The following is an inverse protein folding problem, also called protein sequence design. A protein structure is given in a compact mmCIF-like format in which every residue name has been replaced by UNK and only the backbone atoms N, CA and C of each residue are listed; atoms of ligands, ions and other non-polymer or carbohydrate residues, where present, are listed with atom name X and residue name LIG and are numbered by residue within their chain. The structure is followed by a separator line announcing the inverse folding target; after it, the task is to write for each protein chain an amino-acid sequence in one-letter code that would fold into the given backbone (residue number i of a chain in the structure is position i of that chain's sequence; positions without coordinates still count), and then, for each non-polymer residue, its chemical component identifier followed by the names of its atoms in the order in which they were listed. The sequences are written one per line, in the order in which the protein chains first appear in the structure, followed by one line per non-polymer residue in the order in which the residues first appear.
data_IF_367190891729
#
_entry.id   IF_367190891729
#
_cell.length_a   1.000
_cell.length_b   1.000
_cell.length_c   1.000
_cell.angle_alpha   90.00
_cell.angle_beta   90.00
_cell.angle_gamma   90.00
#
_symmetry.space_group_name_H-M   'P 1'
#
loop_
_entity.id
_entity.type
_entity.pdbx_description
1 polymer ?
#
# COMPACT_ATOMS: atom_id res chain seq x y z
N UNK A 1 12.23 3.60 -5.07
CA UNK A 1 12.08 2.99 -3.53
C UNK A 1 13.18 1.73 -2.83
N UNK A 2 14.01 2.55 -2.08
CA UNK A 2 15.06 1.42 -1.40
C UNK A 2 14.02 0.31 -0.24
N UNK A 3 14.17 -0.62 -0.72
CA UNK A 3 13.68 -1.75 1.08
C UNK A 3 14.60 -1.68 1.77
N UNK A 4 13.96 -1.83 2.80
CA UNK A 4 14.78 -1.93 3.95
C UNK A 4 14.67 -3.11 4.78
N UNK A 5 15.92 -3.95 4.55
CA UNK A 5 15.68 -5.44 5.34
C UNK A 5 14.72 -5.96 6.12
N UNK A 6 15.21 -5.17 6.92
CA UNK A 6 14.61 -5.65 8.46
C UNK A 6 13.19 -5.12 8.57
N UNK A 7 12.85 -4.35 7.69
CA UNK A 7 11.04 -4.39 7.80
C UNK A 7 10.43 -5.02 6.70
N UNK A 8 9.47 -6.07 7.07
CA UNK A 8 8.84 -6.47 5.92
C UNK A 8 8.21 -5.52 4.72
N UNK A 9 8.36 -6.10 3.45
CA UNK A 9 7.52 -4.97 2.31
C UNK A 9 6.48 -4.51 2.64
N UNK A 10 5.68 -5.59 2.97
CA UNK A 10 3.74 -5.27 3.22
C UNK A 10 3.96 -4.04 3.91
N UNK A 11 4.63 -3.56 5.39
CA UNK A 11 4.41 -2.84 6.42
C UNK A 11 5.13 -1.29 5.37
N UNK A 12 6.37 -1.59 4.69
CA UNK A 12 7.11 -0.16 3.67
C UNK A 12 5.68 0.26 2.93
N UNK A 13 5.18 -0.58 2.29
CA UNK A 13 3.76 -0.25 1.29
C UNK A 13 3.13 0.25 1.95
N UNK A 14 2.60 -0.17 3.09
CA UNK A 14 1.26 0.39 3.84
C UNK A 14 1.67 1.38 4.31
N UNK A 15 2.87 2.10 4.57
CA UNK A 15 3.28 3.33 5.34
C UNK A 15 3.37 4.47 4.10
N UNK A 16 4.00 4.01 2.67
CA UNK A 16 3.78 4.90 1.64
C UNK A 16 1.82 5.19 1.19
N UNK A 17 1.37 3.94 0.83
CA UNK A 17 0.04 3.95 0.93
C UNK A 17 -0.27 5.05 2.09
N UNK A 18 -0.62 4.66 3.17
CA UNK A 18 -0.89 5.65 4.46
C UNK A 18 -0.94 7.25 4.00
N UNK A 19 0.60 7.72 4.02
CA UNK A 19 1.00 8.68 3.56
C UNK A 19 0.19 9.32 2.46
N UNK A 20 0.12 8.84 1.15
CA UNK A 20 -0.45 9.53 0.06
C UNK A 20 -2.28 9.15 0.48
N UNK A 21 -2.88 8.54 1.44
CA UNK A 21 -4.42 8.64 1.73
C UNK A 21 -3.90 10.03 2.37
N UNK A 22 -3.30 10.35 3.68
CA UNK A 22 -2.86 11.30 4.18
C UNK A 22 -3.12 12.84 3.23
N UNK A 23 -2.17 12.70 2.33
CA UNK A 23 -1.66 13.88 1.50
C UNK A 23 -3.00 14.13 0.43
N UNK A 24 -4.06 13.67 0.75
CA UNK A 24 -5.24 14.02 -0.54
C UNK A 24 -4.83 13.12 -1.86
N UNK A 25 -3.84 12.32 -2.51
CA UNK A 25 -3.61 11.66 -3.45
C UNK A 25 -4.45 10.89 -3.60
N UNK A 26 -5.65 9.87 -2.68
CA UNK A 26 -6.30 8.89 -2.66
C UNK A 26 -7.92 10.55 -1.67
N UNK A 27 -8.71 10.66 -2.71
CA UNK A 27 -9.47 11.22 -1.67
C UNK A 27 -10.30 10.58 -1.08
N UNK A 28 -10.78 11.13 0.45
CA UNK A 28 -11.62 10.40 0.92
C UNK A 28 -13.25 9.88 0.00
N UNK A 29 -13.33 8.71 0.47
CA UNK A 29 -14.38 7.67 -0.88
C UNK A 29 -14.17 7.47 -2.05
N UNK A 30 -12.50 7.92 -2.12
CA UNK A 30 -11.85 7.71 -3.45
C UNK A 30 -11.25 6.18 -3.40
N UNK A 31 -11.68 5.77 -4.85
CA UNK A 31 -11.05 4.10 -4.96
C UNK A 31 -9.74 4.13 -4.63
N UNK A 32 -9.20 3.44 -3.97
CA UNK A 32 -7.73 2.84 -3.59
C UNK A 32 -7.28 2.23 -4.89
N UNK A 33 -6.07 2.21 -4.85
CA UNK A 33 -5.52 0.93 -6.83
C UNK A 33 -5.72 -0.15 -6.20
N UNK A 34 -6.12 -1.21 -6.98
CA UNK A 34 -6.12 -2.68 -7.14
C UNK A 34 -4.55 -3.21 -6.19
N UNK A 35 -4.94 -4.43 -6.31
CA UNK A 35 -4.03 -4.99 -5.68
C UNK A 35 -2.60 -5.47 -7.05
N UNK A 36 -2.85 -5.55 -7.98
CA UNK A 36 -2.33 -5.60 -9.56
C UNK A 36 -1.93 -4.27 -9.07
N UNK A 37 -2.16 -3.08 -9.00
CA UNK A 37 -1.62 -1.76 -9.45
C UNK A 37 -0.31 -1.57 -8.53
N UNK A 38 -1.09 -2.26 -7.16
CA UNK A 38 0.05 -2.07 -5.96
C UNK A 38 1.31 -3.34 -6.20
N UNK A 39 1.41 -4.09 -7.30
CA UNK A 39 1.78 -4.99 -7.55
C UNK A 39 3.12 -4.47 -8.46
N UNK A 40 2.50 -3.78 -9.38
CA UNK A 40 2.90 -3.04 -10.74
C UNK A 40 3.99 -2.03 -10.61
N UNK A 41 3.28 -1.47 -9.20
CA UNK A 41 4.40 0.33 -9.26
C UNK A 41 5.11 -0.31 -7.47
N UNK A 42 4.92 -1.44 -6.82
CA UNK A 42 6.21 -1.57 -5.88
C UNK A 42 6.85 -3.07 -6.07
N UNK A 43 6.60 -3.69 -7.18
CA UNK A 43 7.42 -5.38 -7.21
C UNK A 43 6.99 -6.44 -6.52
N UNK A 44 5.77 -6.00 -5.73
CA UNK A 44 5.80 -7.13 -4.51
C UNK A 44 4.92 -8.18 -5.28
N UNK A 45 4.23 -9.47 -4.66
CA UNK A 45 3.70 -10.51 -4.79
C UNK A 45 2.30 -9.90 -4.76
N UNK A 46 1.09 -10.70 -5.46
CA UNK A 46 -0.31 -10.32 -5.27
C UNK A 46 -0.63 -10.16 -3.88
N UNK A 47 -0.31 -11.21 -3.01
CA UNK A 47 -0.60 -11.86 -2.19
C UNK A 47 0.00 -10.81 -0.85
N UNK A 48 0.81 -10.17 -1.09
CA UNK A 48 1.70 -9.05 0.13
C UNK A 48 0.87 -7.77 -0.59
N UNK A 49 0.13 -7.51 -1.92
CA UNK A 49 -0.37 -6.41 -2.26
C UNK A 49 -1.76 -6.07 -1.53
N UNK A 50 -2.72 -7.58 -1.74
CA UNK A 50 -3.63 -8.33 -1.16
C UNK A 50 -3.76 -7.52 0.50
N UNK A 51 -2.86 -7.87 1.53
CA UNK A 51 -2.63 -8.12 2.82
C UNK A 51 -2.47 -6.20 3.05
N UNK A 52 -1.95 -5.32 2.38
CA UNK A 52 -1.45 -4.00 2.34
C UNK A 52 -2.92 -3.43 2.26
N UNK A 53 -3.38 -3.51 1.41
CA UNK A 53 -5.07 -2.98 1.13
C UNK A 53 -6.15 -3.51 2.50
N UNK A 54 -5.92 -5.08 2.57
CA UNK A 54 -6.53 -5.24 4.26
C UNK A 54 -6.17 -4.58 5.19
N UNK A 55 -4.74 -4.29 5.81
CA UNK A 55 -4.60 -3.74 6.78
C UNK A 55 -4.62 -2.46 6.57
N UNK A 56 -4.58 -1.44 5.33
CA UNK A 56 -5.15 0.27 5.13
C UNK A 56 -6.73 0.02 5.10
N UNK A 57 -7.63 -0.40 5.30
CA UNK A 57 -8.92 -0.75 5.10
C UNK A 57 -9.11 -0.90 6.70
N UNK A 58 -8.49 -1.39 7.34
CA UNK A 58 -8.69 -1.84 8.74
C UNK A 58 -8.17 -0.57 9.62
N UNK A 59 -7.11 0.07 9.17
CA UNK A 59 -6.63 1.43 9.74
C UNK A 59 -7.56 2.51 9.77
N UNK A 60 -8.25 2.61 8.60
CA UNK A 60 -9.22 3.52 8.05
C UNK A 60 -10.55 3.41 8.94
#
# INVERSE_FOLDING_TARGET
MKWEPDVPRWRQVFAVMSERIMDGTYPPEGRLPSAMDICDEFGISQVTAKRVLTELRKAG
#
